data_IF_921480505649
#
_entry.id   IF_921480505649
#
_cell.length_a   1.000
_cell.length_b   1.000
_cell.length_c   1.000
_cell.angle_alpha   90.00
_cell.angle_beta   90.00
_cell.angle_gamma   90.00
#
_symmetry.space_group_name_H-M   'P 1'
#
loop_
_entity.id
_entity.type
_entity.pdbx_description
1 polymer ?
#
# COMPACT_ATOMS: atom_id res chain seq x y z
N UNK A 1 -13.91 11.37 -19.52
CA UNK A 1 -13.33 10.37 -19.59
C UNK A 1 -12.08 10.42 -17.68
N UNK A 2 -13.09 9.42 -17.16
CA UNK A 2 -12.49 9.19 -15.55
C UNK A 2 -11.11 8.66 -15.91
N UNK A 3 -9.92 9.27 -15.01
CA UNK A 3 -8.49 9.04 -15.20
C UNK A 3 -8.29 7.02 -14.69
N UNK A 4 -9.28 6.27 -14.06
CA UNK A 4 -9.78 5.13 -13.56
C UNK A 4 -9.51 4.27 -15.25
N UNK A 5 -10.48 4.89 -16.12
CA UNK A 5 -10.64 4.41 -17.20
C UNK A 5 -9.16 4.28 -18.44
N UNK A 6 -8.56 5.44 -18.30
CA UNK A 6 -6.85 5.89 -18.96
C UNK A 6 -5.80 4.54 -18.00
N UNK A 7 -6.05 4.44 -16.61
CA UNK A 7 -5.20 3.34 -16.26
C UNK A 7 -5.26 2.25 -16.69
N UNK A 8 -6.49 1.24 -16.81
CA UNK A 8 -7.31 0.49 -17.50
C UNK A 8 -6.37 0.07 -19.01
N UNK A 9 -7.37 1.30 -20.01
CA UNK A 9 -6.84 1.47 -21.11
C UNK A 9 -4.92 1.14 -21.86
N UNK A 10 -4.26 2.16 -20.77
CA UNK A 10 -2.85 2.10 -20.66
C UNK A 10 -2.18 1.03 -20.37
N UNK A 11 -2.98 0.06 -19.39
CA UNK A 11 -1.89 -0.75 -18.39
C UNK A 11 -1.31 -0.49 -16.95
N UNK A 12 -0.98 0.85 -17.02
CA UNK A 12 -0.37 1.56 -16.18
C UNK A 12 -0.27 0.76 -14.78
N UNK A 13 0.87 -0.01 -14.83
CA UNK A 13 1.38 -0.87 -13.17
C UNK A 13 1.09 0.17 -12.39
N UNK A 14 -0.10 0.46 -11.77
CA UNK A 14 -0.39 1.45 -10.70
C UNK A 14 -1.64 0.12 -9.50
N UNK A 15 -1.65 0.54 -8.34
CA UNK A 15 -2.19 -0.37 -7.51
C UNK A 15 -3.45 0.93 -7.64
N UNK A 16 -4.64 0.20 -7.43
CA UNK A 16 -5.87 1.08 -7.45
C UNK A 16 -6.65 0.67 -6.00
N UNK A 17 -6.49 1.78 -4.90
CA UNK A 17 -6.99 1.59 -3.86
C UNK A 17 -8.39 1.91 -3.75
N UNK A 18 -9.87 0.84 -3.27
CA UNK A 18 -10.63 1.61 -3.53
C UNK A 18 -11.30 2.67 -2.26
N UNK A 19 -11.49 3.53 -2.58
CA UNK A 19 -11.77 5.05 -1.50
C UNK A 19 -12.89 4.51 -0.86
N UNK A 20 -13.51 3.48 -0.23
CA UNK A 20 -14.07 2.62 0.52
C UNK A 20 -13.60 2.07 1.12
N UNK A 21 -12.42 1.37 1.18
CA UNK A 21 -10.96 0.55 2.12
C UNK A 21 -11.47 0.82 3.31
N UNK A 22 -11.37 0.47 3.99
CA UNK A 22 -11.38 0.73 6.16
C UNK A 22 -9.89 0.34 6.20
N UNK A 23 -9.12 0.06 7.56
CA UNK A 23 -8.19 -0.16 8.17
C UNK A 23 -7.91 -0.17 9.35
N UNK A 24 -7.84 -1.87 10.32
CA UNK A 24 -8.06 -2.15 10.99
C UNK A 24 -7.06 -2.28 12.29
N UNK A 25 -6.13 -2.56 13.41
CA UNK A 25 -6.08 -2.84 14.51
C UNK A 25 -6.64 -3.95 14.83
N UNK A 26 -6.31 -5.51 14.57
CA UNK A 26 -6.78 -6.42 15.71
C UNK A 26 -5.70 -6.91 16.37
N UNK A 27 -5.90 -6.88 17.31
CA UNK A 27 -5.25 -7.51 18.59
C UNK A 27 -4.96 -9.53 18.65
N UNK A 28 -3.87 -9.77 19.12
CA UNK A 28 -3.85 -11.14 18.80
C UNK A 28 -3.43 -12.24 20.26
N UNK A 29 -4.34 -11.37 21.56
CA UNK A 29 -4.31 -11.26 22.40
C UNK A 29 -2.71 -11.13 23.07
N UNK A 30 -2.04 -10.08 23.11
CA UNK A 30 -0.87 -9.53 23.55
C UNK A 30 0.22 -10.47 22.60
N UNK A 31 -0.03 -10.93 21.38
CA UNK A 31 0.59 -11.85 20.87
C UNK A 31 0.22 -13.10 20.67
N UNK A 32 -0.14 -13.67 21.73
CA UNK A 32 -0.19 -15.42 21.77
C UNK A 32 -0.48 -16.17 20.90
N UNK A 33 -1.94 -15.59 20.00
CA UNK A 33 -2.19 -15.78 18.89
C UNK A 33 -1.46 -15.59 17.30
N UNK A 34 -0.45 -14.78 17.09
CA UNK A 34 0.12 -14.25 16.24
C UNK A 34 0.36 -15.21 15.37
N UNK A 35 0.76 -16.43 15.41
CA UNK A 35 1.91 -17.03 14.97
C UNK A 35 0.57 -18.26 13.97
N UNK A 36 -0.52 -18.42 14.54
CA UNK A 36 -1.78 -19.00 14.14
C UNK A 36 -2.43 -18.38 13.15
N UNK A 37 -2.62 -16.94 13.61
CA UNK A 37 -3.49 -15.96 12.50
C UNK A 37 -2.43 -16.02 11.31
N UNK A 38 -0.95 -15.95 11.27
CA UNK A 38 -0.37 -15.38 10.95
C UNK A 38 0.00 -16.60 9.37
N UNK A 39 0.53 -18.29 10.07
CA UNK A 39 0.52 -19.21 9.41
C UNK A 39 -0.92 -19.51 8.39
N UNK A 40 -1.93 -19.41 9.18
CA UNK A 40 -3.33 -20.25 8.79
C UNK A 40 -4.43 -18.89 8.17
N UNK A 41 -3.82 -17.97 8.23
CA UNK A 41 -4.26 -17.06 7.32
C UNK A 41 -5.75 -16.41 7.93
N UNK A 42 -5.78 -16.45 8.65
CA UNK A 42 -6.84 -15.59 9.66
C UNK A 42 -6.99 -14.28 10.85
N UNK A 43 -8.20 -13.69 11.13
CA UNK A 43 -8.09 -13.61 12.18
C UNK A 43 -9.20 -13.31 13.10
N UNK A 44 -9.14 -13.38 14.36
CA UNK A 44 -10.62 -13.68 15.28
C UNK A 44 -10.43 -13.13 16.49
N UNK A 45 -11.58 -13.06 16.85
CA UNK A 45 -11.95 -12.19 18.17
C UNK A 45 -12.48 -13.47 18.86
N UNK A 46 -12.22 -13.33 20.35
CA UNK A 46 -12.38 -14.14 21.44
C UNK A 46 -14.28 -14.18 21.87
N UNK A 47 -14.82 -14.01 23.12
CA UNK A 47 -16.32 -13.90 23.31
C UNK A 47 -17.06 -15.18 22.57
N UNK A 48 -16.35 -16.50 22.85
CA UNK A 48 -16.99 -17.47 21.93
C UNK A 48 -18.65 -18.35 22.05
N UNK A 49 -18.78 -17.78 23.66
CA UNK A 49 -20.17 -18.23 23.98
C UNK A 49 -21.05 -16.68 23.32
N UNK A 50 -20.90 -15.95 22.91
CA UNK A 50 -21.48 -15.17 21.65
C UNK A 50 -20.99 -15.69 19.89
N UNK A 51 -21.17 -16.78 19.85
CA UNK A 51 -21.01 -17.06 18.00
C UNK A 51 -22.10 -17.00 17.15
N UNK A 52 -23.31 -16.36 18.09
CA UNK A 52 -25.15 -16.62 17.00
C UNK A 52 -24.81 -15.04 16.07
N UNK A 53 -24.39 -14.90 15.13
CA UNK A 53 -24.57 -14.20 14.69
C UNK A 53 -25.66 -12.93 13.80
N UNK A 54 -27.20 -14.12 14.24
CA UNK A 54 -28.36 -13.45 14.06
C UNK A 54 -28.81 -12.80 15.25
N UNK A 55 -28.12 -13.45 16.15
CA UNK A 55 -28.53 -12.80 17.74
C UNK A 55 -28.24 -11.13 17.36
N UNK A 56 -26.96 -10.88 16.97
CA UNK A 56 -26.25 -9.33 16.72
C UNK A 56 -27.21 -8.65 15.75
N UNK A 57 -27.41 -9.34 14.70
CA UNK A 57 -27.81 -8.67 13.75
C UNK A 57 -29.40 -8.31 14.16
N UNK A 58 -30.22 -9.24 14.58
CA UNK A 58 -31.79 -8.64 14.83
C UNK A 58 -31.99 -8.60 15.86
N UNK A 59 -31.12 -8.67 16.93
CA UNK A 59 -31.17 -8.65 18.47
C UNK A 59 -31.31 -6.91 19.35
N UNK A 60 -31.83 -6.66 20.21
CA UNK A 60 -31.87 -5.69 20.90
C UNK A 60 -30.23 -5.37 21.95
N UNK A 61 -30.26 -4.15 21.59
CA UNK A 61 -28.72 -4.12 22.55
C UNK A 61 -28.87 -4.29 23.40
N UNK A 62 -29.47 -3.15 24.09
CA UNK A 62 -29.89 -3.40 25.63
C UNK A 62 -29.75 -5.02 26.44
N UNK A 63 -30.49 -5.80 25.20
CA UNK A 63 -31.25 -7.08 26.23
C UNK A 63 -29.48 -7.77 25.86
N UNK A 64 -28.94 -7.55 24.53
CA UNK A 64 -27.20 -8.80 24.33
C UNK A 64 -26.43 -7.95 25.27
N UNK A 65 -26.29 -6.96 25.76
CA UNK A 65 -25.45 -6.66 26.89
C UNK A 65 -25.90 -7.07 27.74
N UNK A 66 -27.02 -6.71 28.45
CA UNK A 66 -26.84 -7.57 29.66
C UNK A 66 -27.24 -8.96 29.69
N UNK A 67 -26.91 -9.68 28.57
CA UNK A 67 -26.76 -11.37 28.55
C UNK A 67 -25.53 -11.21 28.43
N UNK A 68 -24.60 -10.55 27.90
CA UNK A 68 -22.82 -10.27 28.30
C UNK A 68 -22.73 -10.16 29.50
N UNK A 69 -23.28 -9.09 29.81
CA UNK A 69 -22.55 -8.95 31.36
C UNK A 69 -22.85 -10.17 32.56
N UNK A 70 -24.28 -10.81 32.58
CA UNK A 70 -24.46 -12.08 32.98
C UNK A 70 -23.00 -13.19 32.36
N UNK A 71 -23.07 -13.83 31.35
CA UNK A 71 -21.89 -14.22 30.87
C UNK A 71 -20.88 -14.55 31.65
N UNK A 72 -19.95 -13.18 31.42
CA UNK A 72 -18.55 -12.61 31.37
C UNK A 72 -18.79 -11.32 33.04
N UNK A 73 -18.93 -12.20 34.01
CA UNK A 73 -19.06 -11.28 35.10
C UNK A 73 -18.55 -10.72 35.30
N UNK A 74 -16.68 -11.12 35.13
CA UNK A 74 -15.70 -10.11 35.47
C UNK A 74 -15.17 -9.38 34.85
N UNK A 75 -16.25 -8.93 33.67
CA UNK A 75 -16.00 -7.97 32.45
C UNK A 75 -16.78 -6.71 32.89
N UNK A 76 -16.18 -5.56 33.16
CA UNK A 76 -16.81 -4.18 33.89
C UNK A 76 -17.36 -3.91 32.61
N UNK A 77 -16.99 -3.63 31.60
CA UNK A 77 -17.23 -3.81 29.78
C UNK A 77 -18.11 -3.92 28.94
N UNK A 78 -19.47 -4.59 29.22
CA UNK A 78 -20.07 -5.42 28.36
C UNK A 78 -20.59 -4.52 27.26
N UNK A 79 -20.46 -3.47 27.11
CA UNK A 79 -21.26 -2.71 26.21
C UNK A 79 -20.12 -2.63 25.09
N UNK A 80 -18.64 -2.38 25.55
CA UNK A 80 -16.88 -2.79 24.75
C UNK A 80 -17.27 -3.99 24.37
N UNK A 81 -17.27 -4.80 25.19
CA UNK A 81 -17.20 -6.56 23.96
C UNK A 81 -18.21 -6.49 22.71
N UNK A 82 -19.47 -6.23 23.32
CA UNK A 82 -21.33 -6.03 22.22
C UNK A 82 -20.37 -5.28 21.17
N UNK A 83 -19.72 -3.98 21.43
CA UNK A 83 -18.88 -2.82 20.12
C UNK A 83 -18.01 -3.46 19.19
N UNK A 84 -16.99 -4.37 19.87
CA UNK A 84 -16.04 -5.47 19.52
C UNK A 84 -16.77 -6.32 18.29
N UNK A 85 -17.87 -7.29 19.04
CA UNK A 85 -18.40 -8.45 18.34
C UNK A 85 -19.34 -7.79 17.28
N UNK A 86 -19.87 -6.35 17.48
CA UNK A 86 -20.34 -5.56 16.18
C UNK A 86 -19.57 -5.53 15.21
N UNK A 87 -18.70 -4.86 15.46
CA UNK A 87 -17.44 -4.13 14.45
C UNK A 87 -16.90 -5.47 14.18
N UNK A 88 -16.26 -6.73 14.15
CA UNK A 88 -15.75 -7.92 13.63
C UNK A 88 -17.23 -8.10 12.81
N UNK A 89 -18.18 -8.02 13.13
CA UNK A 89 -19.29 -8.86 12.37
C UNK A 89 -19.60 -8.19 11.14
N UNK A 90 -19.83 -6.97 11.29
CA UNK A 90 -20.88 -6.32 10.45
C UNK A 90 -20.00 -4.95 9.95
N UNK A 91 -18.56 -4.20 10.70
CA UNK A 91 -18.29 -3.26 9.98
C UNK A 91 -16.63 -3.46 9.14
N UNK A 92 -16.69 -4.13 9.90
CA UNK A 92 -14.89 -4.68 8.72
C UNK A 92 -15.82 -5.96 7.54
N UNK A 93 -14.90 -5.01 6.56
CA UNK A 93 -15.26 -6.05 4.69
C UNK A 93 -14.75 -6.46 4.25
N UNK A 94 -14.81 -7.42 3.01
CA UNK A 94 -13.72 -7.90 2.60
C UNK A 94 -13.34 -6.80 1.76
N UNK A 95 -12.11 -6.85 1.49
CA UNK A 95 -10.89 -5.96 0.82
C UNK A 95 -10.63 -4.68 1.59
N UNK A 96 -10.93 -4.89 2.58
CA UNK A 96 -10.56 -3.96 3.83
C UNK A 96 -8.77 -4.51 4.41
N UNK A 97 -8.22 -3.70 4.88
CA UNK A 97 -6.74 -3.39 5.46
C UNK A 97 -6.69 -4.17 7.31
N UNK A 98 -6.13 -5.12 7.37
CA UNK A 98 -6.11 -5.72 8.88
C UNK A 98 -4.87 -5.70 9.14
N UNK A 99 -3.97 -5.09 10.52
CA UNK A 99 -2.57 -5.00 10.94
C UNK A 99 -2.56 -5.88 12.12
N UNK A 100 -2.25 -6.91 12.41
CA UNK A 100 -1.91 -7.59 13.49
C UNK A 100 -0.65 -7.34 14.17
N UNK A 101 -0.31 -7.03 15.27
CA UNK A 101 1.29 -7.10 16.21
C UNK A 101 1.43 -8.63 16.47
N UNK A 102 2.66 -8.58 16.03
CA UNK A 102 3.47 -10.06 17.02
C UNK A 102 4.00 -9.72 18.64
N UNK A 103 3.94 -10.24 19.39
CA UNK A 103 4.42 -10.55 20.63
C UNK A 103 5.28 -9.31 21.01
N UNK A 104 4.80 -8.60 21.95
CA UNK A 104 5.32 -7.38 22.36
C UNK A 104 5.40 -5.96 21.49
N UNK A 105 4.58 -6.56 20.26
CA UNK A 105 4.85 -5.54 18.90
C UNK A 105 5.96 -5.57 18.34
N UNK A 106 6.79 -6.81 18.52
CA UNK A 106 7.65 -6.44 17.92
C UNK A 106 8.29 -6.11 15.96
N UNK A 107 6.83 -6.81 15.39
CA UNK A 107 6.45 -6.32 14.22
C UNK A 107 5.30 -6.53 13.99
N UNK A 108 5.10 -5.86 12.88
CA UNK A 108 3.02 -5.72 12.44
C UNK A 108 3.35 -6.59 11.24
N UNK A 109 2.34 -7.32 11.15
CA UNK A 109 1.58 -7.96 9.65
C UNK A 109 0.59 -7.17 9.28
N UNK A 110 0.39 -7.01 7.80
CA UNK A 110 -0.78 -6.43 6.96
C UNK A 110 -1.09 -7.79 6.46
N UNK A 111 -2.33 -7.32 6.27
CA UNK A 111 -3.23 -8.22 5.28
C UNK A 111 -4.37 -7.79 4.83
N UNK A 112 -5.15 -8.37 3.84
CA UNK A 112 -6.25 -7.69 3.42
C UNK A 112 -7.77 -9.09 3.49
N UNK A 113 -8.84 -8.69 4.12
CA UNK A 113 -9.49 -9.22 4.97
C UNK A 113 -10.10 -9.91 3.21
N UNK A 114 -10.52 -11.26 2.92
CA UNK A 114 -10.44 -12.33 1.89
C UNK A 114 -12.72 -12.57 2.35
N UNK A 115 -12.74 -12.61 3.50
CA UNK A 115 -13.85 -13.35 3.39
C UNK A 115 -15.06 -12.28 4.41
N UNK A 116 -16.33 -12.47 4.21
CA UNK A 116 -17.50 -12.51 5.34
C UNK A 116 -17.08 -13.18 6.77
N UNK A 117 -17.32 -12.77 7.48
CA UNK A 117 -16.78 -13.39 9.05
C UNK A 117 -17.89 -14.97 8.82
N UNK A 118 -17.11 -15.95 9.76
CA UNK A 118 -17.73 -17.48 9.55
C UNK A 118 -17.42 -17.77 11.21
N UNK A 119 -18.22 -18.77 11.41
CA UNK A 119 -17.92 -19.70 13.02
C UNK A 119 -17.66 -20.82 12.37
N UNK A 120 -15.85 -20.76 13.13
CA UNK A 120 -15.08 -22.16 12.97
C UNK A 120 -15.33 -23.36 14.37
N UNK A 121 -15.66 -24.41 14.27
CA UNK A 121 -15.97 -25.23 15.50
C UNK A 121 -14.67 -25.80 15.58
N UNK A 122 -13.99 -25.25 16.79
CA UNK A 122 -12.86 -25.84 17.26
C UNK A 122 -12.76 -26.87 18.61
N UNK A 123 -12.29 -28.17 18.27
CA UNK A 123 -12.46 -29.30 19.41
C UNK A 123 -11.95 -28.94 20.47
N UNK A 124 -12.53 -29.44 21.81
CA UNK A 124 -11.63 -29.08 23.22
C UNK A 124 -10.75 -29.65 23.37
N UNK A 125 -9.77 -30.61 22.46
CA UNK A 125 -8.74 -31.09 22.40
C UNK A 125 -7.59 -30.58 21.93
N UNK A 126 -8.45 -29.97 20.52
CA UNK A 126 -7.55 -28.81 20.03
C UNK A 126 -7.16 -27.32 21.26
N UNK A 127 -7.94 -27.24 21.74
CA UNK A 127 -8.10 -26.03 22.90
C UNK A 127 -7.22 -26.65 24.13
N UNK A 128 -7.24 -28.06 24.41
CA UNK A 128 -6.46 -28.41 25.56
C UNK A 128 -4.75 -28.41 24.71
N UNK A 129 -4.71 -28.26 23.64
CA UNK A 129 -3.05 -28.78 22.91
C UNK A 129 -2.72 -27.20 22.46
N UNK A 130 -3.45 -26.24 22.98
CA UNK A 130 -3.32 -24.54 23.13
C UNK A 130 -3.46 -23.93 21.61
N UNK A 131 -4.28 -24.67 20.45
CA UNK A 131 -4.72 -23.96 19.13
C UNK A 131 -6.23 -22.76 20.01
N UNK A 132 -6.33 -21.81 19.21
CA UNK A 132 -6.77 -20.27 19.48
C UNK A 132 -8.17 -21.20 19.61
N UNK A 133 -8.87 -20.28 21.13
CA UNK A 133 -10.45 -21.05 21.09
C UNK A 133 -11.48 -20.28 20.40
N UNK A 134 -10.90 -18.94 20.00
CA UNK A 134 -11.80 -17.90 19.07
C UNK A 134 -12.50 -18.72 17.53
N UNK A 135 -13.57 -18.59 17.31
CA UNK A 135 -14.36 -19.83 16.49
C UNK A 135 -15.04 -18.10 15.73
N UNK A 136 -15.23 -16.93 15.97
CA UNK A 136 -15.34 -16.10 15.26
C UNK A 136 -13.88 -16.05 14.22
N UNK A 137 -14.18 -15.98 13.19
CA UNK A 137 -12.95 -15.99 12.18
C UNK A 137 -13.24 -15.56 11.15
N UNK A 138 -12.14 -14.37 10.27
CA UNK A 138 -12.16 -14.01 8.67
C UNK A 138 -10.73 -14.23 8.36
N UNK A 139 -10.67 -14.64 7.08
CA UNK A 139 -9.76 -15.03 5.96
C UNK A 139 -9.22 -13.39 5.82
N UNK A 140 -7.72 -14.07 5.94
CA UNK A 140 -7.08 -12.70 5.40
C UNK A 140 -5.71 -13.19 4.63
N UNK A 141 -5.37 -12.36 3.44
CA UNK A 141 -4.51 -12.67 2.91
C UNK A 141 -3.49 -11.81 3.33
N UNK A 142 -1.88 -12.05 4.22
CA UNK A 142 -1.22 -11.48 4.70
C UNK A 142 -0.58 -10.98 3.00
N UNK A 143 0.25 -9.47 2.91
CA UNK A 143 1.07 -8.64 2.23
C UNK A 143 2.28 -8.26 2.49
N UNK A 144 2.17 -7.78 4.15
CA UNK A 144 3.22 -7.30 4.24
C UNK A 144 3.89 -8.03 5.70
N UNK A 145 4.82 -8.14 6.32
CA UNK A 145 5.64 -7.86 7.58
C UNK A 145 6.73 -6.67 8.07
N UNK A 146 6.59 -6.07 8.66
CA UNK A 146 7.53 -4.81 9.10
C UNK A 146 7.97 -5.21 10.18
N UNK A 147 9.29 -4.79 10.48
CA UNK A 147 9.86 -4.31 12.38
C UNK A 147 9.27 -3.22 12.74
N UNK A 148 9.13 -3.21 13.89
CA UNK A 148 8.36 -1.81 14.56
C UNK A 148 9.55 -0.66 14.62
N UNK A 149 10.58 -1.19 14.57
CA UNK A 149 11.75 0.06 14.47
C UNK A 149 11.74 0.51 13.04
N UNK A 150 11.16 -0.07 12.20
CA UNK A 150 10.81 0.58 10.46
C UNK A 150 9.75 1.06 10.28
N UNK A 151 8.74 0.75 11.20
CA UNK A 151 7.25 1.38 11.07
C UNK A 151 7.37 2.91 11.37
N UNK A 152 6.34 3.62 10.42
CA UNK A 152 6.56 5.07 10.49
C UNK A 152 5.83 5.94 12.36
N UNK A 153 6.45 6.63 12.88
CA UNK A 153 7.02 6.87 13.84
C UNK A 153 5.22 7.37 14.24
N UNK A 154 4.24 7.74 13.35
CA UNK A 154 2.99 8.38 13.29
C UNK A 154 1.95 6.87 13.69
N UNK A 155 2.36 5.76 12.87
CA UNK A 155 1.66 4.14 13.33
C UNK A 155 1.66 4.19 14.71
N UNK A 156 2.73 4.85 15.47
CA UNK A 156 3.43 4.07 17.01
C UNK A 156 2.12 4.64 17.77
N UNK A 157 0.99 5.93 17.55
CA UNK A 157 -0.19 6.38 18.71
C UNK A 157 -1.00 4.92 18.45
N UNK A 158 -1.25 4.34 17.20
CA UNK A 158 -2.27 3.19 16.93
C UNK A 158 -2.11 2.17 17.93
N UNK A 159 -0.68 1.89 17.97
CA UNK A 159 -0.08 0.73 18.76
C UNK A 159 -0.18 0.89 19.96
N UNK A 160 -1.00 1.94 20.79
CA UNK A 160 -1.01 2.32 21.96
C UNK A 160 -2.57 1.45 22.76
N UNK A 161 -3.11 1.47 21.96
CA UNK A 161 -4.41 1.23 21.95
C UNK A 161 -4.97 -0.76 22.36
N UNK A 162 -5.61 -0.83 23.64
CA UNK A 162 -5.45 -1.64 24.62
C UNK A 162 -7.01 -2.57 23.92
N UNK A 163 -7.94 -2.06 22.95
CA UNK A 163 -8.70 -2.65 22.53
C UNK A 163 -8.44 -3.84 21.21
N UNK A 164 -9.48 -4.97 21.43
CA UNK A 164 -8.89 -5.85 20.74
C UNK A 164 -9.14 -5.56 19.45
N UNK A 165 -10.19 -4.84 18.94
CA UNK A 165 -9.98 -4.29 17.57
C UNK A 165 -9.97 -2.47 17.43
N UNK A 166 -9.30 -1.91 16.88
CA UNK A 166 -8.90 -0.20 16.34
C UNK A 166 -9.57 -0.11 15.07
N UNK A 167 -10.50 1.02 15.05
CA UNK A 167 -10.21 1.79 13.68
C UNK A 167 -9.26 2.30 13.75
N UNK A 168 -8.73 2.34 12.23
CA UNK A 168 -7.29 2.71 11.90
C UNK A 168 -7.44 3.40 10.62
N UNK A 169 -8.38 4.42 10.52
CA UNK A 169 -8.90 5.25 9.53
C UNK A 169 -7.95 5.87 9.51
N UNK A 170 -7.49 6.97 10.50
CA UNK A 170 -6.87 8.05 10.37
C UNK A 170 -5.30 7.72 10.17
N UNK A 171 -4.85 6.79 9.65
CA UNK A 171 -3.78 6.53 9.93
C UNK A 171 -3.38 5.64 8.07
N UNK A 172 -4.81 5.78 7.43
CA UNK A 172 -4.89 5.06 6.09
C UNK A 172 -3.59 5.81 5.14
N UNK A 173 -3.46 6.99 5.36
CA UNK A 173 -2.27 7.57 3.94
C UNK A 173 -0.89 6.88 4.24
N UNK A 174 -1.10 6.85 5.51
CA UNK A 174 0.90 6.21 6.39
C UNK A 174 0.78 4.64 6.07
N UNK A 175 -0.99 4.14 6.38
CA UNK A 175 -0.70 2.86 6.10
C UNK A 175 -0.48 2.41 4.41
N UNK A 176 -0.82 3.12 3.51
CA UNK A 176 -0.83 2.79 2.27
C UNK A 176 0.28 3.04 1.38
N UNK A 177 0.93 4.26 1.73
CA UNK A 177 2.60 4.17 1.38
C UNK A 177 3.42 3.50 2.10
N UNK A 178 2.88 2.94 3.23
CA UNK A 178 4.07 1.64 3.69
C UNK A 178 3.58 0.37 2.90
N UNK A 179 2.65 -0.38 2.50
CA UNK A 179 2.33 -1.09 1.57
C UNK A 179 2.53 -0.73 0.21
N UNK A 180 2.15 0.20 -0.56
CA UNK A 180 2.32 0.26 -1.39
C UNK A 180 3.26 1.93 -2.19
N UNK A 181 3.88 1.06 -3.32
CA UNK A 181 5.09 2.62 -3.39
C UNK A 181 4.41 3.22 -5.12
N UNK A 182 3.44 2.72 -5.53
CA UNK A 182 3.01 3.50 -6.63
C UNK A 182 1.07 3.47 -6.79
N UNK A 183 0.61 4.05 -6.24
CA UNK A 183 -0.79 3.35 -5.98
C UNK A 183 -1.39 4.69 -6.48
N UNK A 184 -3.04 4.47 -6.61
CA UNK A 184 -4.16 5.78 -6.95
C UNK A 184 -5.36 5.64 -6.35
N UNK A 185 -5.65 6.63 -5.23
CA UNK A 185 -6.74 6.32 -4.51
C UNK A 185 -7.45 7.87 -4.62
N UNK A 186 -9.18 7.72 -4.52
CA UNK A 186 -9.33 8.91 -3.99
C UNK A 186 -9.32 10.39 -5.29
N UNK A 187 -9.02 9.71 -6.80
CA UNK A 187 -8.73 10.83 -7.52
C UNK A 187 -7.31 11.17 -7.04
N UNK A 188 -6.18 10.90 -6.74
CA UNK A 188 -4.82 11.30 -6.19
C UNK A 188 -4.10 10.16 -6.79
N UNK A 189 -3.11 10.22 -7.20
CA UNK A 189 -1.67 9.80 -7.61
C UNK A 189 -0.78 9.75 -6.89
N UNK A 190 -0.16 8.49 -6.61
CA UNK A 190 0.94 8.69 -5.13
C UNK A 190 1.67 8.23 -5.72
N UNK A 191 3.04 8.14 -6.22
CA UNK A 191 4.20 7.80 -6.29
C UNK A 191 5.68 8.01 -5.34
N UNK A 192 5.70 7.05 -4.47
CA UNK A 192 6.56 6.89 -2.88
C UNK A 192 7.98 6.42 -3.46
N UNK A 193 8.84 7.57 -3.26
CA UNK A 193 10.53 6.81 -3.61
C UNK A 193 11.22 6.93 -2.47
N UNK A 194 11.79 5.74 -2.25
CA UNK A 194 12.24 5.22 -1.12
C UNK A 194 13.70 5.42 -1.18
N UNK A 195 14.49 6.09 -0.20
CA UNK A 195 15.66 6.24 -0.06
C UNK A 195 16.24 5.86 1.14
N UNK A 196 17.06 4.42 1.04
CA UNK A 196 17.76 3.74 1.65
C UNK A 196 18.45 3.62 1.99
N UNK A 197 19.74 4.71 1.83
CA UNK A 197 20.83 5.30 1.80
C UNK A 197 20.53 5.31 3.76
N UNK A 198 22.11 4.72 4.64
CA UNK A 198 22.03 4.65 5.97
C UNK A 198 22.65 6.21 6.37
N UNK A 199 23.36 6.56 5.73
CA UNK A 199 24.44 7.31 6.06
C UNK A 199 23.93 8.83 6.40
N UNK A 200 24.25 10.11 6.31
CA UNK A 200 23.68 11.02 5.85
C UNK A 200 23.55 11.55 4.34
N UNK A 201 22.44 11.90 3.94
CA UNK A 201 21.79 12.53 3.14
C UNK A 201 22.75 13.71 2.83
N UNK A 202 23.34 14.06 1.16
CA UNK A 202 24.26 15.11 1.19
C UNK A 202 22.62 16.16 0.87
N UNK A 203 22.61 17.59 1.17
CA UNK A 203 21.73 18.07 0.91
C UNK A 203 21.55 18.55 -0.57
N UNK A 204 22.86 18.47 -1.55
CA UNK A 204 22.66 18.93 -2.74
C UNK A 204 21.97 17.49 -3.52
N UNK A 205 22.12 16.40 -2.93
CA UNK A 205 22.10 15.14 -3.62
C UNK A 205 20.14 15.19 -3.15
N UNK A 206 20.17 15.44 -2.26
CA UNK A 206 18.44 15.65 -2.18
C UNK A 206 17.59 16.57 -2.84
N UNK A 207 18.39 17.30 -2.95
CA UNK A 207 17.95 18.82 -3.87
C UNK A 207 17.85 18.58 -5.18
N UNK A 208 18.77 17.92 -5.80
CA UNK A 208 18.87 17.63 -7.61
C UNK A 208 18.41 15.97 -7.72
N UNK A 209 17.83 15.25 -6.28
CA UNK A 209 16.82 14.15 -7.04
C UNK A 209 15.48 14.47 -6.52
N UNK A 210 15.18 15.42 -6.28
CA UNK A 210 13.79 16.07 -6.32
C UNK A 210 13.74 16.84 -7.50
N UNK A 211 14.43 17.85 -8.38
CA UNK A 211 14.51 18.62 -9.16
C UNK A 211 14.47 17.79 -10.18
N UNK A 212 15.22 16.43 -10.19
CA UNK A 212 15.66 15.71 -11.48
C UNK A 212 14.53 14.99 -11.90
N UNK A 213 13.64 14.69 -10.74
CA UNK A 213 11.99 13.99 -11.08
C UNK A 213 11.08 14.88 -11.65
N UNK A 214 11.18 15.91 -10.82
CA UNK A 214 9.97 17.36 -11.07
C UNK A 214 10.32 17.24 -12.86
N UNK A 215 11.76 17.26 -13.23
CA UNK A 215 11.99 17.44 -14.62
C UNK A 215 11.18 16.29 -15.41
N UNK A 216 10.99 15.50 -15.06
CA UNK A 216 9.95 14.64 -16.03
C UNK A 216 8.77 14.71 -16.20
N UNK A 217 8.25 15.66 -15.66
CA UNK A 217 6.81 15.94 -15.55
C UNK A 217 6.24 16.79 -16.74
N UNK A 218 6.87 17.85 -17.44
CA UNK A 218 6.66 18.37 -18.44
C UNK A 218 6.60 17.63 -19.90
N UNK A 219 7.08 16.56 -19.67
CA UNK A 219 7.44 15.22 -20.39
C UNK A 219 5.99 14.31 -20.78
N UNK A 220 5.56 14.42 -19.65
CA UNK A 220 4.33 13.63 -19.71
C UNK A 220 3.54 13.99 -20.83
N UNK A 221 2.20 13.26 -21.43
CA UNK A 221 1.11 13.81 -22.30
C UNK A 221 0.11 13.86 -21.62
N UNK A 222 -0.72 15.09 -21.94
CA UNK A 222 -1.90 15.27 -21.07
C UNK A 222 -2.92 14.52 -22.19
N UNK A 223 -3.79 13.28 -21.95
CA UNK A 223 -4.83 12.37 -22.38
C UNK A 223 -5.78 12.93 -22.37
N UNK A 224 -6.16 13.85 -21.78
CA UNK A 224 -7.69 15.04 -21.44
C UNK A 224 -7.61 15.95 -22.37
N UNK A 225 -6.50 16.60 -22.06
CA UNK A 225 -6.33 17.91 -23.22
C UNK A 225 -4.89 18.13 -23.61
N UNK A 226 -4.78 18.11 -24.79
CA UNK A 226 -3.52 17.36 -25.46
C UNK A 226 -2.72 18.50 -25.84
N UNK A 227 -3.62 20.39 -25.57
CA UNK A 227 -2.96 21.24 -25.69
C UNK A 227 -2.23 21.49 -24.26
N UNK A 228 -2.81 21.32 -23.59
CA UNK A 228 -2.28 21.61 -21.72
C UNK A 228 -1.22 21.24 -21.64
N UNK A 229 -0.46 21.47 -21.05
CA UNK A 229 1.01 21.10 -20.00
C UNK A 229 0.69 20.77 -18.76
N UNK A 230 1.47 19.41 -18.36
CA UNK A 230 1.77 19.58 -16.76
C UNK A 230 2.92 19.95 -16.31
N UNK A 231 2.80 20.63 -15.67
CA UNK A 231 4.04 21.86 -14.67
C UNK A 231 4.68 21.37 -13.37
N UNK A 232 5.63 21.50 -13.34
CA UNK A 232 6.12 20.95 -11.70
C UNK A 232 5.58 21.81 -10.77
N UNK A 233 5.04 22.56 -10.52
CA UNK A 233 4.01 23.43 -9.44
C UNK A 233 2.67 22.88 -9.71
N UNK A 234 2.38 21.68 -10.57
CA UNK A 234 1.28 20.83 -10.36
C UNK A 234 1.43 20.09 -9.24
N UNK A 235 2.41 19.14 -8.33
CA UNK A 235 2.97 18.15 -7.81
C UNK A 235 3.19 18.65 -6.30
N UNK A 236 2.76 18.28 -5.60
CA UNK A 236 2.88 18.16 -4.33
C UNK A 236 3.70 17.01 -3.72
N UNK A 237 4.81 17.49 -2.73
CA UNK A 237 6.01 16.69 -2.40
C UNK A 237 5.80 16.66 -0.67
N UNK A 238 5.63 15.28 -0.37
CA UNK A 238 6.08 15.21 1.19
C UNK A 238 7.30 13.89 1.59
N UNK A 239 7.88 14.81 2.43
CA UNK A 239 8.76 13.95 2.44
C UNK A 239 9.20 13.88 3.88
N UNK A 240 10.31 12.28 4.27
CA UNK A 240 10.85 12.48 5.49
C UNK A 240 12.76 12.85 5.20
N UNK A 241 13.12 13.91 5.88
CA UNK A 241 13.91 13.84 5.63
C UNK A 241 15.18 13.07 6.94
N UNK A 242 14.70 11.83 7.71
CA UNK A 242 15.66 11.31 8.37
C UNK A 242 16.02 9.97 7.26
N UNK A 243 17.23 9.58 7.86
CA UNK A 243 17.80 8.54 6.69
C UNK A 243 17.75 7.41 7.47
N UNK A 244 17.11 5.86 6.86
CA UNK A 244 16.44 5.82 5.75
C UNK A 244 14.82 6.96 5.54
N UNK A 245 14.53 7.07 4.38
CA UNK A 245 13.49 8.00 4.29
C UNK A 245 12.50 7.58 3.26
N UNK A 246 11.64 8.75 2.61
CA UNK A 246 10.68 8.57 1.20
C UNK A 246 10.03 9.72 1.12
N UNK A 247 10.72 9.94 -0.18
CA UNK A 247 9.90 11.25 -1.45
C UNK A 247 8.59 10.86 -1.67
N UNK A 248 7.54 10.95 -1.06
CA UNK A 248 6.17 10.87 -2.13
C UNK A 248 5.65 12.21 -2.76
N UNK A 249 5.38 12.05 -3.96
CA UNK A 249 5.18 12.74 -5.33
C UNK A 249 3.86 12.60 -5.70
N UNK A 250 3.29 13.51 -5.58
CA UNK A 250 1.67 13.04 -5.89
C UNK A 250 0.74 14.73 -5.93
N UNK A 251 -0.60 14.26 -6.57
CA UNK A 251 -0.96 15.08 -7.23
C UNK A 251 -2.49 14.73 -7.77
N UNK A 252 -3.67 15.34 -7.87
CA UNK A 252 -5.06 15.35 -7.75
C UNK A 252 -5.81 15.17 -9.53
N UNK A 253 -6.86 14.81 -9.58
CA UNK A 253 -7.63 15.60 -10.41
C UNK A 253 -6.86 15.04 -11.87
N UNK A 254 -6.62 16.08 -12.83
CA UNK A 254 -6.49 16.06 -14.24
C UNK A 254 -4.70 15.43 -13.57
N UNK A 255 -3.99 16.47 -13.46
CA UNK A 255 -2.46 16.22 -12.83
C UNK A 255 -2.29 15.19 -12.14
N UNK A 256 -3.13 14.04 -11.60
CA UNK A 256 -2.39 12.77 -11.43
C UNK A 256 -2.48 11.98 -12.36
N UNK A 257 -1.93 12.15 -13.55
CA UNK A 257 -1.74 11.87 -14.50
C UNK A 257 -0.31 11.78 -14.68
N UNK A 258 0.29 12.96 -14.51
CA UNK A 258 1.49 13.55 -14.43
C UNK A 258 2.53 12.67 -13.68
N UNK A 259 1.71 12.43 -12.13
CA UNK A 259 2.16 11.58 -11.50
C UNK A 259 2.61 10.44 -11.63
N UNK A 260 1.13 9.48 -12.50
CA UNK A 260 1.73 8.64 -13.13
C UNK A 260 2.43 7.86 -14.41
N UNK A 261 2.46 8.69 -14.77
CA UNK A 261 3.71 9.21 -16.13
C UNK A 261 4.77 9.27 -15.32
N UNK A 262 4.83 9.96 -14.46
CA UNK A 262 6.08 9.72 -13.99
C UNK A 262 7.10 8.84 -13.39
N UNK A 263 5.86 8.32 -12.69
CA UNK A 263 6.31 6.91 -11.86
C UNK A 263 6.76 6.03 -12.95
N UNK A 264 6.10 5.58 -13.83
CA UNK A 264 6.57 5.56 -14.98
C UNK A 264 7.72 5.37 -15.97
N UNK A 265 7.82 6.40 -15.91
CA UNK A 265 9.09 7.11 -16.74
C UNK A 265 10.48 7.05 -15.93
N UNK A 266 10.06 7.54 -14.63
CA UNK A 266 11.44 6.87 -13.75
C UNK A 266 12.00 5.92 -13.79
N UNK A 267 10.95 4.57 -13.87
CA UNK A 267 11.27 3.68 -13.43
C UNK A 267 12.24 2.89 -14.74
N UNK A 268 11.30 3.42 -16.24
CA UNK A 268 12.36 3.52 -17.09
C UNK A 268 13.82 3.66 -17.03
N UNK A 269 14.22 5.12 -16.82
CA UNK A 269 15.04 5.43 -16.93
C UNK A 269 15.73 5.01 -15.88
N UNK A 270 15.60 4.97 -14.70
CA UNK A 270 16.81 4.50 -13.62
C UNK A 270 16.51 2.90 -14.09
N UNK A 271 16.25 2.36 -14.28
CA UNK A 271 16.28 0.55 -14.43
C UNK A 271 16.97 0.92 -15.83
N UNK A 272 17.95 1.73 -16.59
CA UNK A 272 18.10 1.65 -17.68
C UNK A 272 17.58 0.87 -18.91
N UNK A 273 16.08 1.09 -18.70
CA UNK A 273 15.73 0.24 -19.50
C UNK A 273 15.03 1.12 -20.91
N UNK A 274 15.38 2.37 -21.32
CA UNK A 274 15.38 2.93 -22.51
C UNK A 274 16.21 2.74 -23.65
N UNK A 275 15.80 2.00 -24.69
CA UNK A 275 15.95 2.06 -25.69
C UNK A 275 15.28 2.50 -26.84
N UNK A 276 15.63 3.60 -27.75
CA UNK A 276 15.46 4.37 -28.52
C UNK A 276 16.07 3.83 -30.11
N UNK A 277 16.83 2.92 -30.50
CA UNK A 277 17.45 2.48 -31.68
C UNK A 277 16.39 1.48 -32.06
N UNK A 278 15.77 1.52 -33.04
CA UNK A 278 14.96 0.83 -33.96
C UNK A 278 16.25 -0.43 -34.38
N UNK A 279 16.01 -1.10 -33.55
CA UNK A 279 17.17 -2.24 -34.62
C UNK A 279 16.39 -3.61 -35.16
N UNK A 280 16.69 -3.97 -36.13
CA UNK A 280 15.78 -4.67 -36.83
C UNK A 280 15.35 -6.22 -35.88
N UNK A 281 15.94 -6.60 -35.09
CA UNK A 281 15.64 -7.80 -34.05
C UNK A 281 14.91 -6.81 -32.87
N UNK A 282 13.51 -6.54 -32.33
CA UNK A 282 12.89 -6.06 -31.40
C UNK A 282 12.49 -7.45 -30.99
N UNK A 283 12.54 -7.97 -29.63
CA UNK A 283 11.59 -8.69 -28.93
C UNK A 283 10.36 -8.60 -28.61
N UNK A 284 9.48 -9.51 -28.05
CA UNK A 284 7.97 -8.72 -28.47
C UNK A 284 7.93 -8.05 -26.88
N UNK A 285 9.09 -8.09 -25.76
CA UNK A 285 8.69 -7.42 -24.59
C UNK A 285 9.08 -5.99 -24.64
N UNK A 286 10.34 -5.27 -25.94
CA UNK A 286 10.82 -4.31 -25.85
C UNK A 286 9.68 -3.45 -26.57
N UNK A 287 9.03 -3.69 -27.73
CA UNK A 287 7.86 -3.53 -28.15
C UNK A 287 6.67 -2.96 -27.57
N UNK A 288 6.31 -3.69 -26.17
CA UNK A 288 5.73 -3.51 -25.28
C UNK A 288 5.75 -2.24 -24.76
N UNK A 289 7.40 -2.25 -24.29
CA UNK A 289 7.51 -1.24 -23.43
C UNK A 289 7.79 0.16 -24.29
N UNK A 290 8.16 0.41 -25.78
CA UNK A 290 8.11 0.95 -26.29
C UNK A 290 6.40 2.11 -26.66
N UNK A 291 5.53 0.84 -26.76
CA UNK A 291 4.32 1.52 -27.14
C UNK A 291 3.68 1.94 -25.71
N UNK A 292 4.46 1.52 -24.28
CA UNK A 292 3.79 2.55 -23.40
C UNK A 292 4.48 3.65 -23.17
N UNK A 293 5.83 3.67 -23.34
CA UNK A 293 6.17 5.08 -23.19
C UNK A 293 5.68 6.24 -24.24
N UNK A 294 5.91 5.71 -25.58
CA UNK A 294 4.84 6.43 -26.79
C UNK A 294 4.11 7.10 -26.46
N UNK A 295 2.88 6.46 -25.91
CA UNK A 295 1.50 6.73 -25.46
C UNK A 295 1.42 7.68 -23.76
N UNK A 296 2.57 7.96 -23.21
CA UNK A 296 3.12 8.78 -22.10
C UNK A 296 3.64 10.05 -22.25
N UNK A 297 4.23 9.71 -23.06
CA UNK A 297 5.62 10.73 -23.69
C UNK A 297 5.24 11.81 -24.46
N UNK A 298 5.11 12.77 -24.42
CA UNK A 298 5.05 14.22 -25.48
C UNK A 298 5.87 13.98 -26.42
N UNK A 299 6.07 13.00 -27.66
CA UNK A 299 7.07 13.01 -28.73
C UNK A 299 6.97 14.24 -29.39
N UNK A 300 7.09 15.43 -29.56
CA UNK A 300 7.08 16.44 -30.29
C UNK A 300 8.04 16.57 -31.29
N UNK A 301 9.13 16.66 -30.76
CA UNK A 301 10.66 17.14 -31.87
C UNK A 301 11.87 15.97 -31.09
N UNK A 302 13.13 16.54 -31.97
CA UNK A 302 14.28 15.72 -32.04
C UNK A 302 14.72 16.34 -30.63
N UNK A 303 14.66 17.38 -30.33
CA UNK A 303 15.34 18.52 -28.91
C UNK A 303 14.42 17.47 -27.46
N UNK A 304 13.79 16.69 -28.31
CA UNK A 304 13.08 16.19 -26.62
C UNK A 304 13.82 14.68 -26.51
N UNK A 305 14.20 14.24 -27.23
CA UNK A 305 15.19 12.81 -26.97
C UNK A 305 16.88 13.63 -26.96
N UNK A 306 17.04 14.47 -26.69
CA UNK A 306 18.57 14.64 -26.36
C UNK A 306 18.22 14.55 -24.65
N UNK A 307 17.13 16.02 -24.51
CA UNK A 307 16.66 16.29 -22.84
C UNK A 307 16.43 14.82 -22.26
N UNK A 308 15.70 14.36 -23.13
CA UNK A 308 15.62 12.82 -22.49
C UNK A 308 16.81 11.86 -22.21
N UNK A 309 17.39 11.63 -23.05
CA UNK A 309 19.00 11.42 -22.83
C UNK A 309 19.99 11.79 -21.46
N UNK A 310 19.99 13.43 -21.34
CA UNK A 310 20.44 14.15 -19.94
C UNK A 310 19.52 13.60 -19.19
N UNK A 311 17.98 13.58 -18.94
CA UNK A 311 17.29 13.63 -17.32
C UNK A 311 17.61 11.88 -17.25
N UNK A 312 18.15 10.93 -18.49
CA UNK A 312 18.34 9.46 -18.04
C UNK A 312 19.28 9.24 -17.43
N UNK A 313 20.36 10.31 -17.70
CA UNK A 313 21.93 10.35 -16.78
C UNK A 313 21.85 10.85 -15.61
N UNK A 314 20.92 12.17 -15.00
CA UNK A 314 20.63 12.58 -14.19
C UNK A 314 20.43 11.68 -13.07
N UNK A 315 19.00 11.31 -13.38
CA UNK A 315 18.05 10.23 -12.36
C UNK A 315 18.80 9.16 -12.29
N UNK A 316 19.62 8.78 -13.13
CA UNK A 316 20.35 7.26 -12.75
C UNK A 316 21.64 7.84 -11.62
N UNK A 317 22.05 8.89 -12.04
CA UNK A 317 23.24 9.44 -10.28
C UNK A 317 22.40 9.45 -9.40
N UNK A 318 21.55 10.34 -9.31
CA UNK A 318 20.38 10.38 -8.53
C UNK A 318 20.53 9.10 -8.00
N UNK A 319 19.69 8.38 -8.18
CA UNK A 319 19.22 7.03 -7.69
C UNK A 319 20.71 5.97 -6.94
N UNK A 320 21.52 6.22 -7.61
CA UNK A 320 22.87 5.49 -7.42
C UNK A 320 23.06 6.47 -6.15
N UNK A 321 23.27 7.59 -6.02
CA UNK A 321 24.04 8.78 -4.64
C UNK A 321 23.07 8.62 -3.43
N UNK A 322 21.91 8.71 -3.93
CA UNK A 322 20.23 8.36 -2.91
C UNK A 322 20.00 6.83 -2.87
N UNK A 323 20.63 5.77 -2.92
CA UNK A 323 19.91 4.68 -3.21
C UNK A 323 18.52 4.42 -3.13
N UNK A 324 17.87 4.82 -4.76
CA UNK A 324 16.69 5.25 -4.40
C UNK A 324 16.39 3.96 -4.98
N UNK A 325 15.12 3.75 -4.34
CA UNK A 325 14.22 2.13 -4.41
C UNK A 325 12.98 2.27 -5.38
N UNK A 326 12.97 2.09 -6.42
CA UNK A 326 11.92 2.91 -7.66
C UNK A 326 10.39 1.60 -7.23
N UNK A 327 9.79 1.50 -7.21
CA UNK A 327 8.33 1.49 -6.85
C UNK A 327 7.76 -0.50 -7.38
N UNK A 328 7.94 -1.13 -6.33
CA UNK A 328 7.82 -2.69 -6.46
C UNK A 328 6.61 -2.88 -7.63
N UNK A 329 5.63 -2.16 -7.41
CA UNK A 329 4.57 -2.47 -8.46
C UNK A 329 4.70 -2.70 -9.79
N UNK A 330 6.27 -1.45 -10.51
CA UNK A 330 6.50 -1.09 -11.52
C UNK A 330 7.57 -2.12 -12.39
N UNK A 331 8.62 -3.50 -10.87
CA UNK A 331 9.03 -4.20 -11.32
C UNK A 331 9.16 -4.91 -12.95
N UNK A 332 7.65 -5.22 -12.86
CA UNK A 332 7.08 -6.29 -14.14
C UNK A 332 6.92 -5.42 -15.53
N UNK A 333 7.67 -3.89 -15.71
CA UNK A 333 7.30 -3.57 -16.66
C UNK A 333 8.97 -4.05 -17.47
N UNK A 334 8.29 -4.41 -18.61
CA UNK A 334 9.07 -5.05 -19.75
C UNK A 334 10.48 -4.56 -19.70
N UNK A 335 11.86 -5.38 -19.68
CA UNK A 335 12.81 -4.53 -19.34
C UNK A 335 14.02 -5.38 -20.70
N UNK A 336 15.02 -4.94 -20.57
CA UNK A 336 16.02 -5.40 -21.73
C UNK A 336 16.27 -7.40 -21.29
N UNK A 337 16.54 -7.84 -21.99
CA UNK A 337 16.91 -9.27 -21.90
C UNK A 337 17.86 -9.20 -21.60
N UNK A 338 18.35 -9.45 -20.48
CA UNK A 338 20.09 -9.60 -20.03
C UNK A 338 20.36 -10.79 -21.04
N UNK A 339 21.25 -10.81 -21.77
CA UNK A 339 22.21 -11.67 -22.21
C UNK A 339 23.03 -11.94 -21.18
N UNK A 340 22.58 -13.29 -20.72
CA UNK A 340 23.45 -14.03 -19.73
C UNK A 340 24.71 -14.41 -20.92
N UNK A 341 25.82 -13.38 -20.71
CA UNK A 341 26.96 -14.26 -21.32
C UNK A 341 27.34 -15.01 -20.56
N UNK A 342 27.16 -16.30 -21.54
CA UNK A 342 27.94 -18.12 -20.93
C UNK A 342 29.18 -18.19 -21.91
#
# INVERSE_FOLDING_TARGET
>A
MQLEQLIKEYDIPVVQIDEKRNYWLVRTQSGEYYDEFYFDSFIAIGWDEFNNMTLFRDGDKSIIVKEIEKQYPDNKQPGLVYNQICRFLFEMEVGDVVMIPSHNSTHITFGIIETHPYVEKISDTNIEEGVCPFGKRRKVRWIKTIKRTELDPYLYRMMQSHHTINNANDYADVIDRTLHSFYYKNGTAHLVVAVDKKDEVAALDLINGINNILELVPLIENPLNPNDEFKKEDIDLKLRVQSPGIMEFMSSGAAAWAVLGTGVLLTYIVGGKLKFTKTKEQTDVEVSTQGLLEKILKFKKHNDEQKLKELEKQNQQTARSLELRMPEETENLPGPVTNQED
#
